data_IF_950526228079
#
_entry.id   IF_950526228079
#
_cell.length_a   1.000
_cell.length_b   1.000
_cell.length_c   1.000
_cell.angle_alpha   90.00
_cell.angle_beta   90.00
_cell.angle_gamma   90.00
#
_symmetry.space_group_name_H-M   'P 1'
#
loop_
_entity.id
_entity.type
_entity.pdbx_description
1 polymer ?
#
# COMPACT_ATOMS: atom_id res chain seq x y z
N UNK A 1 -8.66 -3.38 -29.98
CA UNK A 1 -8.28 -1.74 -29.60
C UNK A 1 -8.33 -1.97 -28.23
N UNK A 2 -7.83 -2.93 -27.84
CA UNK A 2 -7.90 -3.22 -25.95
C UNK A 2 -6.48 -2.98 -25.45
N UNK A 3 -5.32 -3.24 -26.32
CA UNK A 3 -3.84 -3.03 -25.91
C UNK A 3 -3.53 -1.88 -25.91
N UNK A 4 -3.70 -0.82 -26.81
CA UNK A 4 -3.24 0.83 -26.90
C UNK A 4 -3.92 0.86 -25.51
N UNK A 5 -5.35 1.03 -25.15
CA UNK A 5 -5.72 1.59 -24.29
C UNK A 5 -5.51 1.59 -23.19
N UNK A 6 -4.94 0.08 -22.81
CA UNK A 6 -4.28 -0.86 -21.29
C UNK A 6 -2.92 -0.10 -21.50
N UNK A 7 -2.20 0.24 -22.47
CA UNK A 7 -0.87 0.84 -22.09
C UNK A 7 -1.66 2.31 -21.94
N UNK A 8 -2.03 3.26 -22.32
CA UNK A 8 -2.26 4.50 -22.04
C UNK A 8 -2.71 4.61 -21.04
N UNK A 9 -3.18 3.80 -20.25
CA UNK A 9 -3.69 3.66 -18.91
C UNK A 9 -2.58 3.35 -17.67
N UNK A 10 -1.94 2.58 -18.25
CA UNK A 10 -0.46 2.01 -17.88
C UNK A 10 0.31 3.90 -17.26
N UNK A 11 0.32 4.02 -18.23
CA UNK A 11 1.70 5.77 -18.68
C UNK A 11 0.52 7.01 -17.55
N UNK A 12 -0.72 6.57 -17.79
CA UNK A 12 -1.31 7.63 -16.65
C UNK A 12 -1.12 7.21 -15.35
N UNK A 13 -1.25 5.66 -14.87
CA UNK A 13 -0.57 5.66 -13.27
C UNK A 13 0.73 5.65 -13.21
N UNK A 14 1.80 5.97 -14.30
CA UNK A 14 2.94 5.72 -14.22
C UNK A 14 3.35 7.08 -13.74
N UNK A 15 2.99 8.01 -14.90
CA UNK A 15 2.68 9.77 -14.39
C UNK A 15 2.19 9.98 -12.67
N UNK A 16 0.83 9.74 -12.55
CA UNK A 16 0.90 10.06 -11.35
C UNK A 16 1.52 9.62 -10.35
N UNK A 17 2.09 8.14 -10.27
CA UNK A 17 3.60 7.90 -9.72
C UNK A 17 4.60 9.02 -9.67
N UNK A 18 5.11 9.25 -10.57
CA UNK A 18 6.17 10.08 -10.85
C UNK A 18 6.06 11.32 -10.16
N UNK A 19 5.34 12.00 -10.74
CA UNK A 19 4.42 13.62 -10.15
C UNK A 19 3.97 13.12 -8.32
N UNK A 20 4.30 12.40 -7.72
CA UNK A 20 3.56 12.64 -6.42
C UNK A 20 4.53 11.67 -5.19
N UNK A 21 5.70 11.42 -6.25
CA UNK A 21 6.62 10.27 -5.61
C UNK A 21 7.50 11.63 -4.46
N UNK A 22 7.18 12.47 -4.64
CA UNK A 22 7.56 13.09 -3.36
C UNK A 22 7.13 14.22 -2.35
N UNK A 23 5.45 13.36 -2.38
CA UNK A 23 4.54 13.53 -1.77
C UNK A 23 4.44 12.82 -0.31
N UNK A 24 4.66 13.61 0.68
CA UNK A 24 4.63 12.44 2.05
C UNK A 24 3.74 11.95 2.25
N UNK A 25 3.35 10.63 2.59
CA UNK A 25 2.00 9.80 2.89
C UNK A 25 2.08 9.06 1.86
N UNK A 26 2.26 9.75 0.39
CA UNK A 26 1.97 8.88 -0.69
C UNK A 26 2.42 7.63 -1.25
N UNK A 27 1.34 6.81 -1.18
CA UNK A 27 1.16 5.21 -1.97
C UNK A 27 1.71 4.74 -3.17
N UNK A 28 2.29 4.56 -3.76
CA UNK A 28 2.94 3.90 -5.08
C UNK A 28 1.18 3.19 -6.06
N UNK A 29 1.01 3.47 -6.53
CA UNK A 29 -0.30 2.62 -7.55
C UNK A 29 0.44 1.62 -8.24
N UNK A 30 0.13 0.76 -8.27
CA UNK A 30 0.59 -0.88 -9.33
C UNK A 30 -0.57 -0.90 -10.46
N UNK A 31 -0.43 -1.01 -11.49
CA UNK A 31 -1.83 -1.47 -12.56
C UNK A 31 -1.36 -2.81 -12.77
N UNK A 32 -1.79 -3.64 -12.12
CA UNK A 32 -1.87 -5.20 -12.65
C UNK A 32 -2.98 -5.37 -13.95
N UNK A 33 -2.12 -5.97 -15.48
CA UNK A 33 -2.99 -5.91 -16.60
C UNK A 33 -2.95 -7.52 -16.78
N UNK A 34 -4.25 -7.82 -17.16
CA UNK A 34 -4.91 -9.14 -17.52
C UNK A 34 -5.02 -9.42 -19.29
N UNK A 35 -4.78 -10.70 -19.40
CA UNK A 35 -4.94 -10.85 -20.52
C UNK A 35 -6.52 -11.23 -20.53
N UNK A 36 -7.28 -10.91 -21.94
CA UNK A 36 -9.09 -11.63 -22.29
C UNK A 36 -9.01 -12.50 -22.52
N UNK A 37 -10.35 -12.96 -22.42
CA UNK A 37 -10.11 -14.82 -22.53
C UNK A 37 -10.59 -14.67 -23.91
N UNK A 38 -9.53 -15.68 -23.85
CA UNK A 38 -9.62 -16.76 -25.59
C UNK A 38 -10.82 -16.78 -26.14
N UNK A 39 -10.95 -16.42 -27.23
CA UNK A 39 -12.75 -16.67 -28.10
C UNK A 39 -12.57 -17.72 -28.28
N UNK A 40 -12.89 -18.61 -28.56
CA UNK A 40 -13.44 -20.40 -28.89
C UNK A 40 -14.10 -20.14 -30.23
N UNK A 41 -13.40 -20.31 -31.68
CA UNK A 41 -13.88 -20.94 -33.02
C UNK A 41 -13.41 -21.97 -33.61
N UNK A 42 -14.52 -23.03 -33.59
CA UNK A 42 -14.20 -24.15 -34.32
C UNK A 42 -12.85 -25.05 -34.20
N UNK A 43 -12.04 -24.83 -33.66
CA UNK A 43 -10.39 -25.20 -33.31
C UNK A 43 -9.23 -24.32 -33.03
N UNK A 44 -9.56 -23.42 -32.80
CA UNK A 44 -8.62 -21.95 -32.52
C UNK A 44 -8.89 -21.42 -31.55
N UNK A 45 -7.74 -20.55 -30.58
CA UNK A 45 -8.26 -19.78 -30.16
C UNK A 45 -8.07 -18.32 -29.90
N UNK A 46 -8.79 -17.14 -30.21
CA UNK A 46 -8.29 -16.36 -30.96
C UNK A 46 -7.84 -15.46 -29.56
N UNK A 47 -6.77 -14.41 -28.87
CA UNK A 47 -6.60 -13.63 -28.17
C UNK A 47 -7.46 -12.43 -27.84
N UNK A 48 -8.47 -12.13 -27.42
CA UNK A 48 -9.60 -10.91 -26.88
C UNK A 48 -8.73 -9.66 -27.03
N UNK A 49 -7.41 -10.10 -26.36
CA UNK A 49 -6.58 -8.52 -26.16
C UNK A 49 -6.34 -8.48 -24.88
N UNK A 50 -6.15 -7.25 -23.91
CA UNK A 50 -5.82 -7.03 -22.58
C UNK A 50 -6.53 -5.72 -22.05
N UNK A 51 -6.78 -5.54 -20.77
CA UNK A 51 -7.20 -4.68 -20.14
C UNK A 51 -6.65 -4.61 -18.56
N UNK A 52 -6.69 -3.77 -17.78
CA UNK A 52 -6.34 -3.34 -16.41
C UNK A 52 -7.35 -4.36 -15.45
N UNK A 53 -7.10 -5.52 -14.97
CA UNK A 53 -7.65 -5.84 -13.83
C UNK A 53 -8.03 -5.25 -12.58
N UNK A 54 -6.99 -4.92 -12.25
CA UNK A 54 -6.71 -4.10 -10.78
C UNK A 54 -6.10 -2.48 -11.13
N UNK A 55 -5.72 -1.95 -9.71
CA UNK A 55 -5.26 -0.64 -9.56
C UNK A 55 -4.63 -0.71 -7.76
N UNK A 56 -3.66 -1.63 -7.56
CA UNK A 56 -3.44 -1.53 -5.95
C UNK A 56 -2.34 -0.80 -5.71
N UNK A 57 -2.57 0.15 -4.29
CA UNK A 57 -1.61 0.74 -3.25
C UNK A 57 -0.57 -0.68 -3.03
N UNK A 58 0.75 0.20 -3.15
CA UNK A 58 1.82 -0.10 -3.22
C UNK A 58 2.16 0.41 -1.42
N UNK A 59 1.66 0.16 -0.76
CA UNK A 59 1.60 0.64 0.67
C UNK A 59 2.62 -0.76 1.27
N UNK A 60 4.18 -0.11 1.99
CA UNK A 60 4.96 -1.18 2.62
C UNK A 60 4.23 -1.42 4.15
N UNK A 61 3.73 -2.24 4.17
CA UNK A 61 3.18 -2.94 4.79
C UNK A 61 4.10 -3.35 6.65
N UNK A 62 5.18 -3.66 5.76
CA UNK A 62 6.73 -4.15 6.68
C UNK A 62 6.77 -2.70 7.45
N UNK A 63 7.23 -1.27 6.59
CA UNK A 63 7.46 -0.41 7.23
C UNK A 63 6.47 0.54 8.12
N UNK A 64 5.74 -0.05 7.98
CA UNK A 64 4.06 0.32 8.60
C UNK A 64 4.06 -0.14 9.65
N UNK A 65 3.94 -1.61 9.97
CA UNK A 65 4.21 -2.17 10.93
C UNK A 65 5.69 -2.22 11.99
N UNK A 66 6.39 -2.05 11.45
CA UNK A 66 7.62 -1.32 11.98
C UNK A 66 7.52 -0.45 12.87
N UNK A 67 6.83 0.94 12.50
CA UNK A 67 6.34 2.38 12.74
C UNK A 67 5.67 2.61 13.51
N UNK A 68 4.49 1.18 13.94
CA UNK A 68 3.56 1.05 14.97
C UNK A 68 4.02 0.30 16.01
N UNK A 69 4.70 -1.09 15.51
CA UNK A 69 5.60 -0.92 16.75
C UNK A 69 6.33 -0.23 17.75
N UNK A 70 6.97 0.57 17.04
CA UNK A 70 8.14 1.32 17.63
C UNK A 70 6.99 1.85 18.39
N UNK A 71 6.24 2.67 18.04
CA UNK A 71 5.34 3.35 18.35
C UNK A 71 4.66 2.93 19.77
N UNK A 72 4.21 2.14 19.75
CA UNK A 72 3.61 1.31 21.12
C UNK A 72 4.59 1.06 22.50
N UNK A 73 5.67 0.39 21.85
CA UNK A 73 6.43 0.03 22.67
C UNK A 73 7.23 1.37 23.19
N UNK A 74 7.60 2.81 22.59
CA UNK A 74 7.22 3.69 23.26
C UNK A 74 6.39 4.27 24.16
N UNK A 75 5.60 3.91 23.94
CA UNK A 75 4.00 4.43 24.50
C UNK A 75 4.08 3.47 26.10
N UNK A 76 4.20 2.24 25.90
CA UNK A 76 4.26 1.33 26.97
C UNK A 76 5.77 1.47 27.76
N UNK A 77 6.44 2.10 27.51
CA UNK A 77 7.73 2.48 28.31
C UNK A 77 7.21 3.77 29.00
N UNK A 78 6.69 5.04 28.50
CA UNK A 78 6.08 6.06 29.10
C UNK A 78 5.28 5.51 29.90
N UNK A 79 4.22 5.02 29.98
CA UNK A 79 3.33 4.82 30.48
C UNK A 79 3.84 3.81 31.67
N UNK A 80 4.82 2.81 31.70
CA UNK A 80 5.33 2.32 32.37
C UNK A 80 6.46 3.69 33.55
N UNK A 81 6.93 4.38 33.02
CA UNK A 81 7.61 5.34 33.79
C UNK A 81 6.36 6.07 34.62
N UNK A 82 5.65 6.57 33.83
CA UNK A 82 4.53 7.12 34.72
C UNK A 82 3.90 6.67 35.66
N UNK A 83 3.66 5.15 35.71
CA UNK A 83 3.24 4.26 36.78
C UNK A 83 4.44 4.50 37.94
N UNK A 84 5.45 4.51 37.65
CA UNK A 84 6.59 4.30 38.52
C UNK A 84 6.36 6.00 39.47
N UNK A 85 6.63 6.84 38.69
CA UNK A 85 6.31 8.22 38.82
C UNK A 85 5.39 8.16 40.11
N UNK A 86 4.15 7.41 39.81
CA UNK A 86 2.95 7.78 40.31
C UNK A 86 3.11 7.28 41.79
N UNK A 87 3.58 6.18 41.99
CA UNK A 87 3.63 4.97 42.95
C UNK A 87 4.59 6.04 44.19
N UNK A 88 5.56 6.45 43.49
CA UNK A 88 6.44 6.85 44.03
C UNK A 88 6.11 8.52 45.20
N UNK A 89 5.22 9.21 43.92
CA UNK A 89 4.96 10.03 44.52
C UNK A 89 3.59 9.63 45.85
N UNK A 90 3.19 8.61 45.41
CA UNK A 90 2.28 8.09 46.83
C UNK A 90 3.18 7.51 48.08
N UNK A 91 4.44 7.39 47.52
CA UNK A 91 5.07 7.37 49.10
C UNK A 91 5.37 7.88 49.57
N UNK A 92 5.89 9.69 49.00
CA UNK A 92 6.13 10.44 49.64
C UNK A 92 5.06 11.63 50.19
N UNK A 93 4.20 11.43 50.32
CA UNK A 93 2.95 11.61 50.65
C UNK A 93 1.72 11.77 51.95
N UNK A 94 3.09 10.34 52.34
CA UNK A 94 2.35 9.85 53.94
C UNK A 94 3.54 10.11 54.65
#
# INVERSE_FOLDING_TARGET
MSGLRTSQKQLDVASHNISNVNTPGYSRQVVEQKADDAFYNGSNYYGTGAYIDNVSRAYDQFAARELTLSTTHLEEANVRQQKMMRQVCKFLIV
#
